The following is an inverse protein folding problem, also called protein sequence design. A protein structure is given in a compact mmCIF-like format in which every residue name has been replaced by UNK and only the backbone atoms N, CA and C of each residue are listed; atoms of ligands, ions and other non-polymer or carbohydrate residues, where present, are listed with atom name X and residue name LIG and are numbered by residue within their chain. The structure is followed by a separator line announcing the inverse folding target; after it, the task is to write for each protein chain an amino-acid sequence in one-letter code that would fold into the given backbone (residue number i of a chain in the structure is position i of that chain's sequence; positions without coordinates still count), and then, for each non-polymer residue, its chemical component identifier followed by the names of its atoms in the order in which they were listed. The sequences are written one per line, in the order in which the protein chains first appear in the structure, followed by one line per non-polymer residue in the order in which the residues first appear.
data_IF_039686222032
#
_entry.id   IF_039686222032
#
_cell.length_a   1.000
_cell.length_b   1.000
_cell.length_c   1.000
_cell.angle_alpha   90.00
_cell.angle_beta   90.00
_cell.angle_gamma   90.00
#
_symmetry.space_group_name_H-M   'P 1'
#
loop_
_entity.id
_entity.type
_entity.pdbx_description
1 polymer ?
#
# COMPACT_ATOMS: atom_id res chain seq x y z
N UNK A 1 12.03 11.70 -3.93
CA UNK A 1 12.60 12.21 -5.09
C UNK A 1 14.18 13.12 -4.89
N UNK A 2 14.57 13.30 -3.83
CA UNK A 2 16.28 14.01 -3.88
C UNK A 2 17.01 13.32 -3.25
N UNK A 3 16.69 12.31 -1.86
CA UNK A 3 17.19 11.50 -1.38
C UNK A 3 17.56 10.70 -2.46
N UNK A 4 17.08 10.26 -3.87
CA UNK A 4 17.20 9.10 -5.13
C UNK A 4 18.35 9.90 -5.84
N UNK A 5 18.44 10.89 -5.90
CA UNK A 5 19.42 11.72 -6.73
C UNK A 5 20.82 11.75 -6.04
N UNK A 6 20.86 12.07 -4.51
CA UNK A 6 21.80 11.84 -3.34
C UNK A 6 22.20 11.17 -3.27
N UNK A 7 21.62 10.63 -2.72
CA UNK A 7 21.96 8.32 -2.20
C UNK A 7 21.35 7.46 -3.48
N UNK A 8 21.75 7.40 -4.10
CA UNK A 8 21.27 6.34 -5.65
C UNK A 8 21.40 5.05 -5.04
N UNK A 9 21.03 4.39 -4.39
CA UNK A 9 21.38 2.39 -4.57
C UNK A 9 21.64 1.79 -5.76
N UNK A 10 20.82 2.03 -6.89
CA UNK A 10 21.15 1.89 -7.83
C UNK A 10 21.81 3.00 -8.83
N UNK A 11 23.30 2.62 -8.90
CA UNK A 11 24.04 3.92 -9.61
C UNK A 11 23.40 4.38 -11.26
N UNK A 12 23.33 2.96 -11.52
CA UNK A 12 22.87 2.72 -12.96
C UNK A 12 21.57 3.77 -13.39
N UNK A 13 20.94 3.09 -12.91
CA UNK A 13 19.20 3.80 -12.97
C UNK A 13 19.06 5.05 -13.12
N UNK A 14 19.06 5.32 -14.22
CA UNK A 14 18.25 6.93 -14.51
C UNK A 14 16.94 7.45 -13.27
N UNK A 15 17.36 8.55 -13.25
CA UNK A 15 16.21 9.44 -12.26
C UNK A 15 15.17 9.42 -12.90
N UNK A 16 14.77 9.63 -14.25
CA UNK A 16 13.88 9.40 -15.25
C UNK A 16 14.43 8.06 -16.22
N UNK A 17 13.77 7.15 -14.73
CA UNK A 17 13.88 5.66 -15.27
C UNK A 17 12.30 4.85 -16.37
N UNK A 18 12.20 4.20 -16.42
CA UNK A 18 11.36 3.56 -17.14
C UNK A 18 10.25 3.71 -16.65
N UNK A 19 9.15 3.91 -17.20
CA UNK A 19 7.81 3.74 -16.54
C UNK A 19 7.88 5.21 -15.37
N UNK A 20 8.67 6.39 -15.93
CA UNK A 20 8.56 7.60 -14.57
C UNK A 20 7.35 7.95 -14.88
N UNK A 21 7.40 8.83 -16.00
CA UNK A 21 6.12 8.90 -16.31
C UNK A 21 4.61 8.93 -15.89
N UNK A 22 4.55 7.71 -16.75
CA UNK A 22 3.79 6.71 -16.40
C UNK A 22 3.28 7.05 -14.55
N UNK A 23 4.57 6.89 -14.08
CA UNK A 23 4.08 6.47 -12.59
C UNK A 23 3.36 8.05 -11.70
N UNK A 24 4.33 9.21 -12.50
CA UNK A 24 3.90 10.44 -12.12
C UNK A 24 2.20 10.41 -12.63
N UNK A 25 1.59 10.27 -13.46
CA UNK A 25 0.60 10.39 -14.09
C UNK A 25 -0.19 9.69 -12.88
N UNK A 26 0.21 8.01 -12.50
CA UNK A 26 -0.52 7.32 -11.77
C UNK A 26 -0.87 8.43 -9.82
N UNK A 27 0.33 9.24 -9.92
CA UNK A 27 0.13 9.99 -9.25
C UNK A 27 -0.88 11.36 -8.92
N UNK A 28 -0.99 11.84 -10.03
CA UNK A 28 -2.04 12.38 -10.35
C UNK A 28 -3.57 11.83 -10.47
N UNK A 29 -4.00 10.74 -10.55
CA UNK A 29 -4.83 10.35 -10.89
C UNK A 29 -5.23 9.86 -9.27
N UNK A 30 -4.41 8.88 -8.94
CA UNK A 30 -4.71 8.53 -7.94
C UNK A 30 -4.80 9.18 -6.65
N UNK A 31 -4.26 10.54 -6.69
CA UNK A 31 -4.10 11.40 -5.33
C UNK A 31 -4.98 12.45 -5.49
N UNK A 32 -5.20 12.66 -7.02
CA UNK A 32 -6.10 14.30 -6.75
C UNK A 32 -7.34 14.04 -7.59
N UNK A 33 -7.39 13.21 -8.47
CA UNK A 33 -8.88 12.57 -9.58
C UNK A 33 -9.36 11.79 -8.28
N UNK A 34 -9.09 10.70 -8.16
CA UNK A 34 -9.63 9.77 -7.13
C UNK A 34 -9.90 9.96 -5.64
N UNK A 35 -8.66 10.31 -4.80
CA UNK A 35 -8.85 10.26 -3.53
C UNK A 35 -9.99 11.59 -3.05
N UNK A 36 -9.71 12.22 -3.65
CA UNK A 36 -10.42 13.45 -3.66
C UNK A 36 -11.53 13.88 -3.79
N UNK A 37 -12.40 13.31 -5.10
CA UNK A 37 -13.78 13.55 -5.65
C UNK A 37 -14.28 12.08 -5.61
N UNK A 38 -13.27 11.08 -6.25
CA UNK A 38 -14.73 9.72 -6.78
C UNK A 38 -14.21 8.82 -5.26
N UNK A 39 -13.46 8.76 -4.87
CA UNK A 39 -13.42 8.41 -3.41
C UNK A 39 -14.72 8.98 -2.13
N UNK A 40 -14.76 10.67 -1.77
CA UNK A 40 -15.71 11.40 -1.36
C UNK A 40 -16.93 10.37 -1.40
N UNK A 41 -17.16 10.34 -2.99
CA UNK A 41 -18.83 10.00 -3.44
C UNK A 41 -19.09 8.64 -2.79
N UNK A 42 -17.85 7.75 -3.29
CA UNK A 42 -18.16 6.56 -2.92
C UNK A 42 -18.31 5.52 -1.82
N UNK A 43 -17.54 6.30 -1.10
CA UNK A 43 -17.22 6.07 0.24
C UNK A 43 -18.35 6.76 1.21
N UNK A 44 -18.69 8.12 1.10
CA UNK A 44 -20.45 8.22 1.22
C UNK A 44 -21.60 7.49 1.10
N UNK A 45 -21.34 7.50 0.08
CA UNK A 45 -22.85 6.49 -0.60
C UNK A 45 -22.59 5.29 0.24
N UNK A 46 -21.36 4.12 0.48
CA UNK A 46 -21.12 3.00 1.25
C UNK A 46 -21.17 3.55 2.98
N UNK A 47 -20.63 4.32 3.01
CA UNK A 47 -20.61 4.45 4.63
C UNK A 47 -22.26 4.73 5.06
N UNK A 48 -23.08 5.34 4.11
CA UNK A 48 -24.71 5.65 4.33
C UNK A 48 -25.44 4.42 4.37
N UNK A 49 -25.03 3.67 3.48
CA UNK A 49 -25.87 2.16 3.45
C UNK A 49 -25.53 1.30 4.23
N UNK A 50 -24.28 1.45 5.03
CA UNK A 50 -23.51 0.70 5.91
C UNK A 50 -24.31 0.81 6.96
N UNK A 51 -24.38 2.09 7.72
CA UNK A 51 -24.81 2.88 8.81
C UNK A 51 -26.51 2.47 8.76
N UNK A 52 -27.66 2.78 7.63
CA UNK A 52 -28.64 2.67 7.62
C UNK A 52 -29.34 1.06 8.12
N UNK A 53 -28.14 0.49 7.18
CA UNK A 53 -28.28 -0.95 7.09
C UNK A 53 -28.14 -1.28 8.76
N UNK A 54 -27.22 -1.17 9.14
CA UNK A 54 -26.71 -1.32 10.50
C UNK A 54 -28.32 -1.18 11.53
N UNK A 55 -28.82 0.37 11.40
CA UNK A 55 -29.81 1.14 12.04
C UNK A 55 -30.95 0.22 12.13
N UNK A 56 -31.32 -0.47 10.93
CA UNK A 56 -32.16 -1.13 10.35
C UNK A 56 -32.47 -2.58 11.32
N UNK A 57 -31.07 -2.99 11.58
CA UNK A 57 -30.87 -4.53 12.83
C UNK A 57 -30.79 -3.35 14.15
N UNK A 58 -31.07 -2.95 14.96
CA UNK A 58 -30.85 -2.15 15.63
C UNK A 58 -29.62 -1.58 16.69
N UNK A 59 -28.80 -1.56 15.49
CA UNK A 59 -27.05 -1.19 15.88
C UNK A 59 -27.20 0.30 15.52
N UNK A 60 -27.34 1.40 16.47
CA UNK A 60 -27.24 2.77 15.86
C UNK A 60 -25.94 3.72 16.07
N UNK A 61 -25.11 3.33 16.89
CA UNK A 61 -23.53 3.36 16.50
C UNK A 61 -22.78 2.84 17.13
N UNK A 62 -21.67 2.64 15.81
CA UNK A 62 -20.49 1.73 15.72
C UNK A 62 -19.22 1.79 16.85
N UNK A 63 -19.01 2.92 17.84
CA UNK A 63 -18.39 3.86 18.86
C UNK A 63 -18.41 2.07 19.60
N UNK A 64 -17.60 1.56 19.43
CA UNK A 64 -17.22 -0.02 20.53
C UNK A 64 -16.48 0.76 22.06
N UNK A 65 -15.42 1.54 21.70
CA UNK A 65 -14.57 1.97 22.56
C UNK A 65 -14.13 3.32 22.02
N UNK A 66 -14.70 4.22 23.37
CA UNK A 66 -14.21 5.77 22.95
C UNK A 66 -13.22 6.12 23.10
N UNK A 67 -11.98 6.05 22.32
CA UNK A 67 -10.93 6.79 22.09
C UNK A 67 -10.50 7.85 22.42
N UNK A 68 -11.54 9.46 22.19
CA UNK A 68 -11.14 10.20 22.48
C UNK A 68 -11.13 10.76 24.23
N UNK A 69 -10.78 9.78 24.96
CA UNK A 69 -11.02 10.17 25.85
C UNK A 69 -9.52 10.10 26.26
N UNK A 70 -8.46 9.40 25.92
CA UNK A 70 -6.79 9.11 25.94
C UNK A 70 -6.24 10.26 25.53
N UNK A 71 -4.90 10.40 25.70
CA UNK A 71 -4.32 11.61 25.10
C UNK A 71 -4.02 11.48 24.00
N UNK A 72 -4.26 12.70 22.76
CA UNK A 72 -3.89 12.73 21.13
C UNK A 72 -3.02 11.79 20.48
N UNK A 73 -1.54 11.96 21.71
CA UNK A 73 -0.66 11.22 20.91
C UNK A 73 -0.93 9.47 20.72
N UNK A 74 -1.63 9.43 22.23
CA UNK A 74 -1.99 7.62 22.11
C UNK A 74 -2.68 7.32 21.15
N UNK A 75 -3.89 8.00 20.73
CA UNK A 75 -4.69 8.06 19.78
C UNK A 75 -4.37 8.12 18.42
N UNK A 76 -3.31 8.56 18.22
CA UNK A 76 -2.54 8.66 16.94
C UNK A 76 -1.83 7.61 16.90
N UNK A 77 -1.12 6.59 17.56
CA UNK A 77 -0.22 5.74 17.69
C UNK A 77 -1.15 4.64 17.58
N UNK A 78 -2.27 3.80 18.56
CA UNK A 78 -3.07 3.28 18.24
C UNK A 78 -3.88 2.96 16.81
N UNK A 79 -4.13 4.21 16.37
CA UNK A 79 -4.53 4.42 15.30
C UNK A 79 -3.86 4.15 13.90
N UNK A 80 -2.83 4.20 13.71
CA UNK A 80 -1.34 3.78 13.05
C UNK A 80 -0.89 3.40 13.23
N UNK A 81 -0.97 1.97 14.33
CA UNK A 81 -1.06 0.36 14.55
C UNK A 81 -2.00 -0.03 13.45
N UNK A 82 -3.22 0.20 14.03
CA UNK A 82 -4.27 -0.70 13.57
C UNK A 82 -4.79 -0.54 12.19
N UNK A 83 -4.33 0.84 11.85
CA UNK A 83 -4.34 0.95 10.23
C UNK A 83 -3.65 0.24 9.59
N UNK A 84 -2.01 0.28 9.91
CA UNK A 84 -0.90 -0.29 9.50
C UNK A 84 -1.15 -1.67 8.79
N UNK A 85 -1.70 -2.77 10.49
CA UNK A 85 -2.43 -3.75 10.76
C UNK A 85 -2.88 -4.13 9.35
N UNK A 86 -4.07 -3.09 9.51
CA UNK A 86 -5.53 -3.39 8.57
C UNK A 86 -4.66 -3.83 6.34
N UNK A 87 -3.49 -2.70 6.75
CA UNK A 87 -3.10 -2.18 5.29
C UNK A 87 -2.28 -3.41 5.05
N UNK A 88 -1.91 -4.45 6.30
CA UNK A 88 -0.82 -5.43 6.01
C UNK A 88 -1.44 -6.86 5.73
N UNK A 89 -2.87 -6.54 6.24
CA UNK A 89 -3.39 -7.82 6.02
C UNK A 89 -3.98 -7.56 4.63
N UNK A 90 -5.07 -6.47 3.91
CA UNK A 90 -5.18 -6.33 2.74
C UNK A 90 -4.24 -6.22 1.68
N UNK A 91 -3.30 -6.33 1.96
CA UNK A 91 -2.51 -6.48 1.11
C UNK A 91 -1.70 -7.99 0.96
N UNK A 92 -1.95 -9.19 2.04
CA UNK A 92 -1.31 -10.01 1.88
C UNK A 92 -2.50 -10.62 0.73
N UNK A 93 -3.71 -9.67 1.28
CA UNK A 93 -5.03 -9.99 0.63
C UNK A 93 -4.82 -10.38 -0.99
N UNK A 94 -4.58 -8.97 -1.37
CA UNK A 94 -4.16 -8.93 -2.47
C UNK A 94 -3.29 -9.84 -3.32
N UNK A 95 -1.99 -10.09 -2.78
CA UNK A 95 -1.36 -11.44 -3.54
C UNK A 95 -1.86 -12.68 -3.03
N UNK A 96 -2.46 -13.07 -2.48
CA UNK A 96 -3.22 -14.59 -2.07
C UNK A 96 -4.34 -14.68 -2.93
N UNK A 97 -5.71 -13.60 -3.24
CA UNK A 97 -6.55 -13.96 -3.69
C UNK A 97 -6.20 -13.61 -5.70
N UNK A 98 -6.89 -14.16 -5.88
CA UNK A 98 -6.16 -14.42 -7.61
C UNK A 98 -7.40 -13.11 -8.30
N UNK A 99 -8.47 -13.10 -7.77
CA UNK A 99 -9.26 -11.83 -8.47
C UNK A 99 -8.89 -10.56 -7.66
N UNK A 100 -8.21 -10.46 -6.50
CA UNK A 100 -7.52 -9.30 -6.09
C UNK A 100 -6.31 -9.03 -6.75
N UNK A 101 -5.40 -9.76 -7.36
CA UNK A 101 -4.13 -9.98 -7.91
C UNK A 101 -4.19 -9.31 -8.94
N UNK A 102 -5.48 -9.59 -9.87
CA UNK A 102 -5.38 -9.08 -11.07
C UNK A 102 -5.21 -7.64 -11.20
N UNK A 103 -5.75 -6.81 -10.33
CA UNK A 103 -5.59 -5.66 -10.16
C UNK A 103 -4.53 -5.13 -9.25
N UNK A 104 -3.81 -5.67 -8.61
CA UNK A 104 -2.99 -5.52 -7.62
C UNK A 104 -1.32 -5.73 -8.84
N UNK A 105 -1.49 -6.33 -9.86
CA UNK A 105 -0.65 -6.25 -10.97
C UNK A 105 -0.03 -5.40 -11.50
N UNK A 106 -1.53 -4.52 -11.42
CA UNK A 106 -0.77 -2.77 -12.24
C UNK A 106 0.33 -2.32 -11.25
N UNK A 107 0.68 -2.76 -9.76
CA UNK A 107 1.47 -2.07 -8.72
C UNK A 107 2.92 -3.40 -9.21
N UNK A 108 2.89 -4.21 -9.65
CA UNK A 108 3.51 -4.74 -9.59
C UNK A 108 4.90 -5.17 -11.22
N UNK A 109 3.95 -3.84 -11.95
CA UNK A 109 4.34 -3.75 -13.30
C UNK A 109 5.20 -3.17 -13.59
N UNK A 110 5.91 -2.23 -12.51
CA UNK A 110 7.26 -1.20 -12.19
C UNK A 110 8.11 -2.09 -12.77
N UNK A 111 9.07 -1.50 -13.37
CA UNK A 111 10.62 -2.50 -13.87
C UNK A 111 11.55 -2.08 -13.71
N UNK A 112 12.29 -0.81 -12.96
CA UNK A 112 12.60 -0.03 -12.52
C UNK A 112 12.12 0.47 -11.21
N UNK A 113 12.22 0.11 -9.84
CA UNK A 113 11.71 1.07 -8.53
C UNK A 113 12.13 2.18 -8.41
N UNK A 114 11.42 2.87 -8.13
CA UNK A 114 11.56 4.58 -7.38
C UNK A 114 10.65 4.99 -6.80
N UNK A 115 10.70 6.29 -6.23
CA UNK A 115 9.79 7.10 -4.93
C UNK A 115 8.43 6.96 -6.00
N UNK A 116 8.14 7.23 -6.98
CA UNK A 116 6.82 7.51 -7.83
C UNK A 116 5.58 6.32 -7.86
N UNK A 117 6.49 5.15 -8.30
CA UNK A 117 6.05 3.78 -8.08
C UNK A 117 5.20 3.64 -6.92
N UNK A 118 5.04 4.19 -5.68
CA UNK A 118 4.03 4.29 -5.00
C UNK A 118 2.67 4.00 -4.99
N UNK A 119 2.55 4.80 -5.85
CA UNK A 119 0.97 5.37 -6.53
C UNK A 119 0.31 4.62 -7.86
N UNK A 120 1.44 4.17 -8.25
CA UNK A 120 1.10 3.03 -9.71
C UNK A 120 0.45 1.98 -8.78
N UNK A 121 -1.10 2.12 -8.90
CA UNK A 121 -2.06 0.89 -8.35
C UNK A 121 -3.36 0.90 -9.18
N UNK A 122 -4.26 0.26 -9.10
CA UNK A 122 -5.55 0.51 -9.30
C UNK A 122 -6.11 1.19 -9.04
N UNK A 123 -7.41 2.26 -9.00
CA UNK A 123 -8.11 2.61 -8.02
C UNK A 123 -8.67 1.69 -7.50
N UNK A 124 -9.46 0.43 -7.60
CA UNK A 124 -10.25 -0.39 -6.91
C UNK A 124 -9.47 -0.61 -5.96
N UNK A 125 -8.29 -0.61 -5.52
CA UNK A 125 -7.12 -1.43 -4.45
C UNK A 125 -7.50 0.47 -3.28
N UNK A 126 -7.27 1.42 -4.07
CA UNK A 126 -8.08 2.37 -2.95
C UNK A 126 -9.53 2.28 -2.09
N UNK A 127 -10.60 1.54 -3.24
CA UNK A 127 -11.40 1.28 -2.84
C UNK A 127 -11.22 0.01 -1.91
N UNK A 128 -10.63 -0.86 -1.78
CA UNK A 128 -10.40 -2.00 -1.33
C UNK A 128 -9.83 -1.36 0.02
N UNK A 129 -8.71 -1.18 0.25
CA UNK A 129 -8.34 -0.83 1.50
C UNK A 129 -9.12 0.52 2.51
N UNK A 130 -9.82 1.74 1.69
CA UNK A 130 -10.33 2.23 2.32
C UNK A 130 -11.92 1.78 3.18
N UNK A 131 -12.57 0.84 2.20
CA UNK A 131 -13.62 0.26 2.99
C UNK A 131 -13.28 -0.80 4.00
N UNK A 132 -12.12 -1.40 4.06
CA UNK A 132 -11.89 -2.29 4.82
C UNK A 132 -11.03 -1.37 6.27
N UNK A 133 -10.66 -0.58 6.33
CA UNK A 133 -10.38 0.31 7.08
C UNK A 133 -11.08 1.08 8.08
N UNK A 134 -12.32 1.86 6.99
CA UNK A 134 -13.75 2.49 7.62
C UNK A 134 -13.99 1.88 8.78
N UNK A 135 -14.38 0.92 8.85
CA UNK A 135 -15.15 -0.13 9.54
C UNK A 135 -14.46 -0.34 11.26
N UNK A 136 -13.05 -0.69 11.12
CA UNK A 136 -12.70 -1.36 12.53
C UNK A 136 -12.08 0.15 13.07
N UNK A 137 -12.03 1.36 12.20
CA UNK A 137 -11.51 2.82 12.94
C UNK A 137 -12.53 3.84 13.70
N UNK A 138 -13.94 3.03 12.60
CA UNK A 138 -15.43 4.07 13.14
C UNK A 138 -15.50 3.91 14.55
N UNK A 139 -15.29 1.87 14.76
CA UNK A 139 -16.00 1.41 15.57
C UNK A 139 -14.62 2.12 17.00
N UNK A 140 -13.78 2.67 16.77
CA UNK A 140 -13.34 2.77 17.97
C UNK A 140 -12.88 4.22 18.12
N UNK A 141 -13.94 5.26 17.12
CA UNK A 141 -14.05 6.70 17.45
C UNK A 141 -13.13 7.56 17.01
N UNK A 142 -12.39 7.02 16.15
CA UNK A 142 -11.29 7.97 15.42
C UNK A 142 -12.25 8.55 14.51
N UNK A 143 -11.50 10.10 14.35
CA UNK A 143 -11.77 11.53 13.41
C UNK A 143 -11.80 11.19 13.03
N UNK A 144 -12.04 11.93 11.49
CA UNK A 144 -11.30 11.85 9.96
C UNK A 144 -9.86 12.51 10.29
N UNK A 145 -9.33 13.92 11.05
CA UNK A 145 -8.33 14.43 10.98
C UNK A 145 -7.17 13.33 11.76
N UNK A 146 -7.49 12.48 12.70
CA UNK A 146 -6.35 11.80 12.84
C UNK A 146 -6.16 10.77 11.86
N UNK A 147 -7.15 10.26 10.99
CA UNK A 147 -7.05 9.47 9.83
C UNK A 147 -6.54 9.81 8.99
N UNK A 148 -6.30 11.27 8.50
CA UNK A 148 -5.81 11.87 7.42
C UNK A 148 -3.93 12.08 7.82
N UNK A 149 -4.04 12.38 8.99
CA UNK A 149 -2.40 12.50 9.34
C UNK A 149 -1.45 11.01 9.39
N UNK A 150 -2.26 9.88 9.58
CA UNK A 150 -2.07 8.64 10.48
C UNK A 150 -1.99 8.49 8.22
N UNK A 151 -2.41 8.40 7.76
CA UNK A 151 -2.79 7.96 6.14
C UNK A 151 -1.30 9.11 5.36
N UNK A 152 -1.57 9.60 5.93
CA UNK A 152 0.09 10.77 5.19
C UNK A 152 1.52 10.02 5.95
N UNK A 153 1.17 9.42 6.81
CA UNK A 153 2.55 9.37 7.05
C UNK A 153 2.49 7.71 6.59
N UNK A 154 1.76 7.38 6.91
CA UNK A 154 1.80 5.18 5.56
C UNK A 154 1.76 5.98 4.38
N UNK A 155 1.52 7.28 4.00
CA UNK A 155 2.17 7.53 2.34
C UNK A 155 3.29 7.44 2.18
N UNK A 156 3.80 8.75 3.21
CA UNK A 156 5.67 8.95 3.25
C UNK A 156 6.47 8.25 2.93
N UNK A 157 6.28 7.21 3.93
CA UNK A 157 6.88 5.71 4.22
C UNK A 157 7.03 4.91 2.91
N UNK A 158 5.57 4.70 2.38
CA UNK A 158 5.30 3.93 0.92
C UNK A 158 6.42 4.86 -0.07
N UNK A 159 6.23 5.86 -0.15
CA UNK A 159 7.37 6.74 -0.96
C UNK A 159 8.76 6.15 -0.81
N UNK A 160 8.94 6.72 0.19
CA UNK A 160 10.35 6.24 0.91
C UNK A 160 11.07 5.09 0.58
N UNK A 161 9.98 3.41 0.73
CA UNK A 161 10.19 2.32 0.71
C UNK A 161 10.54 1.90 -1.05
N UNK A 162 9.55 2.33 -1.74
CA UNK A 162 9.50 2.59 -3.40
C UNK A 162 10.81 3.26 -3.75
N UNK A 163 11.38 4.43 -2.86
CA UNK A 163 12.44 5.20 -3.36
C UNK A 163 14.12 4.27 -3.80
N UNK A 164 14.83 4.71 -5.15
CA UNK A 164 15.97 4.41 -4.46
C UNK A 164 17.27 4.64 -4.24
N UNK A 165 17.25 3.81 -2.80
CA UNK A 165 17.88 3.56 -1.95
C UNK A 165 18.06 2.77 -1.06
N UNK A 166 19.30 2.51 -0.76
CA UNK A 166 19.53 0.99 0.09
C UNK A 166 19.14 1.03 1.28
N UNK A 167 18.88 1.59 2.32
CA UNK A 167 18.35 1.88 3.70
C UNK A 167 17.84 0.64 4.21
N UNK A 168 18.39 -0.23 4.95
CA UNK A 168 17.71 -1.18 5.75
C UNK A 168 17.43 -1.04 7.03
N UNK A 169 17.76 0.09 8.10
CA UNK A 169 17.28 0.36 9.16
C UNK A 169 17.88 -0.17 9.97
N UNK A 170 18.98 -1.27 9.65
CA UNK A 170 19.45 -1.74 11.09
C UNK A 170 18.83 -2.40 11.96
N UNK A 171 18.74 -3.16 13.33
CA UNK A 171 17.99 -3.27 14.06
C UNK A 171 16.70 -3.02 14.05
N UNK A 172 16.24 -2.04 13.54
CA UNK A 172 14.89 -1.54 13.62
C UNK A 172 14.18 -1.83 11.91
N UNK A 173 14.98 -2.83 11.58
CA UNK A 173 13.97 -3.54 10.21
C UNK A 173 12.81 -4.70 10.70
N UNK A 174 13.14 -5.03 11.90
CA UNK A 174 12.55 -5.97 12.50
C UNK A 174 10.68 -5.05 13.00
N UNK A 175 10.70 -4.05 12.91
CA UNK A 175 10.10 -3.03 13.65
C UNK A 175 9.49 -2.51 12.32
N UNK A 176 10.22 -1.65 11.26
CA UNK A 176 10.15 -0.61 10.57
C UNK A 176 10.31 -1.31 8.72
N UNK A 177 9.41 -1.44 8.06
CA UNK A 177 9.75 -1.87 6.51
C UNK A 177 10.43 -0.39 6.01
N UNK A 178 11.08 -1.61 4.92
CA UNK A 178 12.47 -0.44 4.28
C UNK A 178 12.78 -0.79 3.14
N UNK A 179 13.34 0.45 2.37
CA UNK A 179 13.23 0.12 0.77
C UNK A 179 14.20 -1.07 0.42
N UNK A 180 14.85 -2.08 1.17
CA UNK A 180 15.21 -3.33 1.21
C UNK A 180 14.74 -4.41 1.16
N UNK A 181 13.68 -4.40 2.25
CA UNK A 181 12.70 -5.05 2.50
C UNK A 181 11.31 -5.42 1.29
N UNK A 182 11.30 -4.02 1.16
CA UNK A 182 10.25 -3.97 -0.13
C UNK A 182 10.50 -4.32 -1.40
N UNK A 183 12.02 -4.03 -2.33
CA UNK A 183 12.36 -4.51 -3.44
C UNK A 183 12.48 -6.17 -3.23
N UNK A 184 12.42 -6.96 -2.17
CA UNK A 184 12.07 -8.10 -2.62
C UNK A 184 10.60 -8.55 -2.08
N UNK A 185 9.88 -7.50 -1.83
CA UNK A 185 8.18 -7.69 -1.80
C UNK A 185 7.90 -7.57 -3.61
N UNK A 186 8.49 -6.46 -4.57
CA UNK A 186 8.23 -6.59 -5.89
C UNK A 186 9.41 -7.44 -6.79
N UNK A 187 10.16 -8.77 -6.37
CA UNK A 187 10.76 -9.56 -6.99
C UNK A 187 9.76 -10.42 -7.82
N UNK A 188 10.45 -10.39 -8.95
CA UNK A 188 9.41 -11.25 -9.84
C UNK A 188 9.66 -12.89 -9.79
N UNK A 189 10.82 -13.09 -9.45
CA UNK A 189 10.61 -14.91 -8.57
C UNK A 189 10.65 -14.41 -7.23
N UNK A 190 10.24 -15.73 -6.77
CA UNK A 190 10.69 -15.81 -5.08
C UNK A 190 10.35 -17.51 -5.05
N UNK A 191 11.12 -17.82 -4.08
CA UNK A 191 11.01 -19.49 -3.73
C UNK A 191 10.04 -19.88 -3.57
N UNK A 192 9.71 -21.23 -3.85
CA UNK A 192 8.39 -21.98 -4.08
C UNK A 192 7.15 -21.40 -2.66
N UNK A 193 8.34 -21.98 -1.38
CA UNK A 193 7.24 -21.70 -0.07
C UNK A 193 7.08 -20.04 -0.16
N UNK A 194 7.21 -19.34 -0.92
CA UNK A 194 7.46 -17.93 -1.16
C UNK A 194 6.38 -17.38 -2.27
N UNK A 195 5.93 -18.03 -2.98
CA UNK A 195 5.09 -17.84 -4.41
C UNK A 195 4.30 -16.79 -4.01
N UNK A 196 3.46 -16.57 -3.17
CA UNK A 196 2.15 -15.94 -2.77
C UNK A 196 2.62 -14.56 -2.63
N UNK A 197 4.33 -13.89 -2.77
CA UNK A 197 4.46 -12.90 -1.88
C UNK A 197 5.25 -12.55 -0.64
N UNK A 198 6.26 -11.92 -0.24
CA UNK A 198 6.59 -11.66 0.85
C UNK A 198 6.65 -10.34 1.28
N UNK A 199 6.95 -9.42 2.67
CA UNK A 199 6.97 -8.01 3.01
C UNK A 199 6.03 -7.34 2.59
N UNK A 200 4.94 -7.37 3.18
CA UNK A 200 3.29 -7.01 2.98
C UNK A 200 3.26 -5.58 3.48
N UNK A 201 4.32 -5.35 4.32
CA UNK A 201 3.88 -4.19 5.21
C UNK A 201 4.20 -2.96 4.68
N UNK A 202 3.59 -1.83 4.94
CA UNK A 202 4.13 -0.62 4.14
C UNK A 202 4.64 0.16 5.25
N UNK A 203 4.26 0.38 6.82
CA UNK A 203 5.02 1.09 7.34
C UNK A 203 5.44 0.03 8.19
N UNK A 204 4.87 -0.90 8.95
CA UNK A 204 5.47 -1.51 10.07
C UNK A 204 5.85 -2.92 9.31
N UNK A 205 7.07 -3.33 9.58
CA UNK A 205 7.92 -5.07 9.05
C UNK A 205 7.40 -5.98 10.02
N UNK A 206 6.91 -5.40 11.66
CA UNK A 206 6.43 -6.23 12.66
C UNK A 206 5.27 -7.48 12.22
N UNK A 207 4.63 -6.88 11.50
CA UNK A 207 3.70 -8.21 10.59
C UNK A 207 4.18 -9.47 10.32
N UNK A 208 5.38 -8.61 8.98
CA UNK A 208 5.57 -9.44 8.40
C UNK A 208 6.46 -10.68 9.31
N UNK A 209 7.28 -10.41 10.21
CA UNK A 209 8.30 -11.10 11.10
C UNK A 209 7.15 -12.02 12.42
N UNK A 210 5.65 -11.56 12.63
CA UNK A 210 4.98 -12.20 13.35
C UNK A 210 4.29 -13.19 12.37
N UNK A 211 3.72 -12.71 11.40
CA UNK A 211 3.08 -13.64 10.77
C UNK A 211 4.14 -14.68 9.66
N UNK A 212 5.56 -14.52 9.95
CA UNK A 212 6.15 -15.52 8.85
C UNK A 212 6.68 -15.11 7.30
N UNK A 213 6.07 -14.12 6.74
CA UNK A 213 6.09 -13.17 5.46
C UNK A 213 7.17 -11.95 5.02
N UNK A 214 8.40 -12.57 6.59
CA UNK A 214 9.79 -11.70 6.44
C UNK A 214 10.31 -12.62 5.32
N UNK A 215 11.04 -11.57 4.36
CA UNK A 215 12.36 -12.25 3.34
C UNK A 215 12.83 -11.10 2.86
N UNK A 216 13.99 -11.32 3.28
CA UNK A 216 15.64 -10.63 2.81
C UNK A 216 16.86 -11.40 3.24
N UNK A 217 16.65 -12.24 1.70
CA UNK A 217 17.92 -13.42 1.71
C UNK A 217 19.52 -12.49 1.67
N UNK A 218 18.92 -11.90 0.63
CA UNK A 218 20.45 -10.82 0.15
C UNK A 218 19.52 -9.46 0.08
N UNK A 219 21.26 -8.37 -0.35
CA UNK A 219 20.91 -7.09 -0.59
C UNK A 219 19.23 -6.79 -1.52
N UNK A 220 19.36 -7.71 -2.50
CA UNK A 220 18.27 -7.12 -3.56
C UNK A 220 18.49 -6.29 -4.47
N UNK A 221 19.85 -5.52 -4.13
CA UNK A 221 20.03 -4.58 -5.32
C UNK A 221 19.85 -4.77 -6.75
N UNK A 222 19.92 -6.01 -7.55
CA UNK A 222 20.13 -6.49 -8.61
C UNK A 222 19.24 -7.69 -9.13
N UNK A 223 17.94 -7.70 -8.28
CA UNK A 223 16.91 -8.22 -8.72
C UNK A 223 16.18 -8.28 -9.74
N UNK A 224 15.66 -9.11 -10.73
CA UNK A 224 14.58 -8.62 -11.42
C UNK A 224 13.19 -8.11 -10.60
N UNK A 225 12.75 -7.68 -10.77
CA UNK A 225 11.29 -6.58 -10.43
C UNK A 225 9.81 -7.21 -11.21
N UNK A 226 9.06 -7.90 -11.18
CA UNK A 226 7.58 -7.91 -11.49
C UNK A 226 7.09 -8.73 -11.23
N UNK A 227 6.33 -9.43 -12.25
CA UNK A 227 5.93 -10.93 -11.98
C UNK A 227 5.80 -11.98 -13.52
N UNK A 228 5.34 -12.91 -12.82
CA UNK A 228 5.48 -14.10 -14.59
C UNK A 228 4.85 -13.73 -15.50
N UNK A 229 5.52 -13.24 -16.47
CA UNK A 229 4.52 -13.17 -17.85
C UNK A 229 4.38 -11.64 -18.18
N UNK A 230 5.22 -10.71 -17.25
CA UNK A 230 4.76 -9.34 -17.21
C UNK A 230 5.20 -8.65 -18.40
N UNK A 231 6.49 -9.41 -19.16
CA UNK A 231 6.70 -9.30 -20.69
C UNK A 231 5.29 -8.45 -21.59
N UNK A 232 4.58 -9.40 -21.13
CA UNK A 232 3.39 -8.43 -21.88
C UNK A 232 1.67 -8.23 -22.18
N UNK A 233 2.48 -7.35 -20.43
CA UNK A 233 1.44 -7.02 -19.64
C UNK A 233 1.30 -5.35 -20.43
N UNK A 234 0.05 -4.75 -20.21
CA UNK A 234 0.07 -3.14 -21.13
C UNK A 234 0.62 -2.27 -20.16
N UNK A 235 1.44 -1.49 -21.08
CA UNK A 235 2.26 -0.42 -20.77
C UNK A 235 1.63 0.74 -20.17
N UNK A 236 0.35 1.13 -21.11
CA UNK A 236 -0.30 2.15 -21.44
C UNK A 236 -1.38 2.16 -19.97
N UNK A 237 -1.35 3.41 -19.90
CA UNK A 237 -2.42 3.59 -18.29
C UNK A 237 -3.94 3.25 -18.63
N UNK A 238 -4.83 3.34 -20.22
CA UNK A 238 -6.15 2.69 -19.73
C UNK A 238 -6.22 1.54 -20.19
N UNK A 239 -4.79 1.05 -20.43
CA UNK A 239 -4.78 -0.78 -20.73
C UNK A 239 -4.58 -1.12 -19.74
N UNK A 240 -4.11 -1.00 -18.64
CA UNK A 240 -3.50 -1.82 -17.26
C UNK A 240 -5.04 -1.11 -16.32
N UNK A 241 -5.79 0.40 -16.69
CA UNK A 241 -6.76 0.14 -15.66
C UNK A 241 -7.82 -0.97 -16.30
N UNK A 242 -8.25 -1.42 -17.39
CA UNK A 242 -9.18 -2.10 -18.25
C UNK A 242 -8.43 -3.60 -17.81
N UNK A 243 -6.92 -3.80 -17.96
CA UNK A 243 -6.63 -5.97 -17.93
C UNK A 243 -7.02 -6.41 -16.41
N UNK A 244 -7.22 -6.09 -15.59
CA UNK A 244 -8.37 -6.63 -14.57
C UNK A 244 -9.46 -7.39 -14.94
N UNK A 245 -10.32 -6.79 -15.93
CA UNK A 245 -11.78 -7.02 -16.41
C UNK A 245 -11.58 -8.03 -17.62
N UNK A 246 -10.67 -8.35 -17.93
CA UNK A 246 -10.16 -9.15 -19.38
C UNK A 246 -9.37 -10.25 -18.97
N UNK A 247 -8.91 -10.57 -17.60
CA UNK A 247 -8.58 -11.99 -16.88
C UNK A 247 -9.85 -12.31 -16.39
#
# INVERSE_FOLDING_TARGET
MILEVIFPWRKQQKFFRQGFWLDLFYIFFNFFLFSLIGYNAVSNVFVNLFNDGLAAIGIKNLVAVNIATYPVWFQLFVMFVIADFIQWNVHVQLHKRNWLWKFHKVHHSVKEMGFAAQFRFHFMETVVYKSVQYIPLAMIGFGIQEFFLVHMIGVFVGHLNHANVGWSYGVFKYILNNPKMHIWHHAKTLPKQHQKGVNFGLSLSVWDYIFGTAYIPIEGKNIDIGFENDENYPKGFWEQMKQPFKE
#
